data_IF_555270483475
#
_entry.id   IF_555270483475
#
_cell.length_a   1.000
_cell.length_b   1.000
_cell.length_c   1.000
_cell.angle_alpha   90.00
_cell.angle_beta   90.00
_cell.angle_gamma   90.00
#
_symmetry.space_group_name_H-M   'P 1'
#
loop_
_entity.id
_entity.type
_entity.pdbx_description
1 polymer ?
#
# COMPACT_ATOMS: atom_id res chain seq x y z
N UNK A 1 -12.34 -9.00 -3.86
CA UNK A 1 -13.12 -7.72 -4.06
C UNK A 1 -13.22 -6.97 -3.70
N UNK A 2 -12.51 -6.24 -2.99
CA UNK A 2 -12.32 -5.02 -3.49
C UNK A 2 -11.42 -3.98 -4.21
N UNK A 3 -10.52 -4.96 -5.17
CA UNK A 3 -9.67 -4.81 -5.96
C UNK A 3 -10.49 -4.56 -7.77
N UNK A 4 -11.57 -6.04 -7.28
CA UNK A 4 -12.24 -5.69 -8.75
C UNK A 4 -13.22 -4.66 -8.35
N UNK A 5 -13.87 -4.54 -7.65
CA UNK A 5 -14.71 -3.19 -7.09
C UNK A 5 -14.24 -1.67 -7.66
N UNK A 6 -12.61 -1.48 -7.05
CA UNK A 6 -12.40 -0.35 -7.93
C UNK A 6 -11.70 -0.63 -9.43
N UNK A 7 -11.65 -1.51 -9.93
CA UNK A 7 -11.00 -1.47 -11.25
C UNK A 7 -12.57 -1.67 -12.35
N UNK A 8 -13.87 -1.81 -11.97
CA UNK A 8 -14.91 -2.13 -12.48
C UNK A 8 -15.85 -0.82 -12.35
N UNK A 9 -15.35 0.10 -11.15
CA UNK A 9 -16.60 1.30 -11.06
C UNK A 9 -15.88 2.94 -10.97
N UNK A 10 -14.41 2.57 -10.87
CA UNK A 10 -13.26 3.61 -10.72
C UNK A 10 -12.24 4.13 -12.11
N UNK A 11 -12.25 5.25 -12.49
CA UNK A 11 -10.96 5.56 -13.26
C UNK A 11 -9.76 6.76 -13.15
N UNK A 12 -9.78 6.48 -11.30
CA UNK A 12 -9.01 7.37 -11.01
C UNK A 12 -8.49 6.89 -9.50
N UNK A 13 -8.01 7.38 -8.73
CA UNK A 13 -7.40 6.95 -7.92
C UNK A 13 -8.41 7.95 -6.61
N UNK A 14 -8.29 8.84 -6.80
CA UNK A 14 -9.59 10.28 -6.42
C UNK A 14 -10.93 9.35 -6.38
N UNK A 15 -11.36 8.46 -6.92
CA UNK A 15 -12.38 7.87 -7.53
C UNK A 15 -12.52 6.71 -6.33
N UNK A 16 -11.09 6.45 -6.66
CA UNK A 16 -11.64 4.71 -5.73
C UNK A 16 -11.34 4.73 -4.03
N UNK A 17 -10.24 5.86 -3.77
CA UNK A 17 -10.02 5.73 -2.25
C UNK A 17 -11.12 6.11 -1.41
N UNK A 18 -12.03 6.96 -1.86
CA UNK A 18 -13.15 7.12 -1.15
C UNK A 18 -14.36 5.77 -1.18
N UNK A 19 -14.20 5.14 -2.09
CA UNK A 19 -15.32 3.84 -2.50
C UNK A 19 -14.40 2.71 -1.56
N UNK A 20 -13.51 2.85 -1.62
CA UNK A 20 -12.53 1.39 -0.71
C UNK A 20 -12.42 1.73 0.42
N UNK A 21 -12.50 3.30 0.72
CA UNK A 21 -12.18 3.22 2.31
C UNK A 21 -13.66 3.24 3.05
N UNK A 22 -14.58 3.74 2.36
CA UNK A 22 -15.89 3.53 2.79
C UNK A 22 -16.63 1.69 2.59
N UNK A 23 -16.21 1.32 1.33
CA UNK A 23 -16.45 -0.23 1.36
C UNK A 23 -15.91 -1.51 2.83
N UNK A 24 -17.23 -1.90 3.26
CA UNK A 24 -16.83 -2.87 4.92
C UNK A 24 -16.00 -3.92 4.21
N UNK A 25 -14.87 -4.17 5.26
CA UNK A 25 -14.22 -5.64 5.31
C UNK A 25 -14.44 -6.02 6.57
N UNK A 26 -14.37 -7.43 6.94
CA UNK A 26 -15.12 -8.32 7.88
C UNK A 26 -13.81 -9.03 8.57
N UNK A 27 -12.78 -9.25 7.60
CA UNK A 27 -12.03 -10.08 8.58
C UNK A 27 -10.30 -9.87 8.11
N UNK A 28 -9.99 -9.09 7.10
CA UNK A 28 -8.73 -9.20 7.15
C UNK A 28 -8.43 -7.44 6.64
N UNK A 29 -7.52 -7.11 7.21
CA UNK A 29 -6.12 -6.11 7.33
C UNK A 29 -5.57 -6.09 6.21
N UNK A 30 -5.55 -5.18 5.45
CA UNK A 30 -4.99 -5.31 4.15
C UNK A 30 -4.55 -3.75 3.42
N UNK A 31 -3.08 -3.80 2.71
CA UNK A 31 -2.84 -2.76 2.05
C UNK A 31 -2.97 -2.42 0.67
N UNK A 32 -3.51 -1.32 0.53
CA UNK A 32 -3.86 -1.73 -1.43
C UNK A 32 -3.04 -0.64 -1.93
N UNK A 33 -2.32 -0.74 -2.87
CA UNK A 33 -1.02 0.09 -3.30
C UNK A 33 -2.71 0.52 -4.74
N UNK A 34 -2.20 1.39 -4.86
CA UNK A 34 -3.75 2.48 -6.02
C UNK A 34 -2.39 3.09 -6.99
N UNK A 35 -2.49 2.66 -8.22
CA UNK A 35 -2.15 4.31 -9.00
C UNK A 35 -3.04 4.14 -9.97
N UNK A 36 -3.46 5.31 -11.24
CA UNK A 36 -4.22 5.45 -12.28
C UNK A 36 -2.93 6.21 -13.43
N UNK A 37 -3.69 6.11 -14.79
CA UNK A 37 -2.84 6.91 -15.92
C UNK A 37 -2.27 8.13 -15.57
N UNK A 38 -3.34 9.28 -14.94
CA UNK A 38 -2.53 10.12 -14.23
C UNK A 38 -1.37 10.97 -13.72
N UNK A 39 -1.26 9.64 -13.25
CA UNK A 39 0.22 9.62 -12.73
C UNK A 39 -0.11 9.60 -10.85
N UNK A 40 -1.14 9.70 -10.56
CA UNK A 40 -1.53 9.54 -8.99
C UNK A 40 -1.02 8.01 -8.38
N UNK A 41 -0.68 8.10 -7.27
CA UNK A 41 0.23 7.19 -6.79
C UNK A 41 -0.46 7.09 -4.79
N UNK A 42 -1.23 6.21 -4.22
CA UNK A 42 -1.75 6.07 -3.03
C UNK A 42 -1.50 4.85 -2.31
N UNK A 43 -1.09 4.54 -1.64
CA UNK A 43 -1.47 3.27 -0.52
C UNK A 43 -2.54 3.40 0.86
N UNK A 44 -3.86 2.74 0.54
CA UNK A 44 -4.70 2.48 1.73
C UNK A 44 -4.28 1.43 2.40
N UNK A 45 -4.04 1.39 3.79
CA UNK A 45 -4.20 0.54 4.99
C UNK A 45 -5.06 0.72 5.65
N UNK A 46 -6.12 -0.48 5.23
CA UNK A 46 -7.31 -0.86 5.58
C UNK A 46 -7.64 -1.42 6.57
N UNK A 47 -8.52 -1.81 7.81
CA UNK A 47 -8.74 -2.63 9.05
C UNK A 47 -10.30 -2.65 8.60
N UNK A 48 -11.05 -3.80 9.58
CA UNK A 48 -12.44 -3.86 9.31
C UNK A 48 -13.08 -2.37 10.19
N UNK A 49 -12.04 -1.52 10.88
CA UNK A 49 -12.45 -0.47 11.56
C UNK A 49 -12.27 0.96 11.78
N UNK A 50 -10.91 0.72 10.96
CA UNK A 50 -10.46 2.16 10.70
C UNK A 50 -9.35 2.06 8.86
N UNK A 51 -9.06 3.25 8.63
CA UNK A 51 -8.91 3.02 7.26
C UNK A 51 -7.36 4.33 7.21
N UNK A 52 -6.01 4.19 6.74
CA UNK A 52 -5.13 5.18 6.67
C UNK A 52 -4.72 5.36 4.94
N UNK A 53 -4.19 6.52 4.73
CA UNK A 53 -3.31 6.50 3.36
C UNK A 53 -2.34 7.21 3.64
N UNK A 54 -1.44 6.58 2.59
CA UNK A 54 0.19 7.15 2.44
C UNK A 54 0.43 7.62 1.38
N UNK A 55 1.00 8.71 1.28
CA UNK A 55 1.71 9.10 -0.20
C UNK A 55 2.63 8.98 -0.35
N UNK A 56 3.27 9.41 -1.86
CA UNK A 56 4.34 8.52 -2.54
C UNK A 56 5.27 9.83 -1.79
N UNK A 57 7.11 9.13 -2.23
CA UNK A 57 7.78 9.92 -1.45
C UNK A 57 8.83 10.05 -3.00
N UNK A 58 9.54 11.06 -2.86
CA UNK A 58 10.03 11.01 -4.16
C UNK A 58 9.62 10.98 -5.34
N UNK A 59 8.22 10.55 -5.43
CA UNK A 59 7.44 10.13 -6.71
C UNK A 59 7.21 8.31 -6.84
N UNK A 60 8.00 7.47 -5.63
CA UNK A 60 7.79 6.05 -5.16
C UNK A 60 6.98 6.26 -4.08
N UNK A 61 5.95 4.70 -4.27
CA UNK A 61 5.35 4.50 -2.77
C UNK A 61 5.62 2.41 -3.06
N UNK A 62 5.53 2.10 -2.16
CA UNK A 62 5.14 0.61 -1.93
C UNK A 62 4.44 0.47 -0.40
N UNK A 63 3.58 -1.50 -0.29
CA UNK A 63 3.49 -1.51 0.68
C UNK A 63 4.03 -2.81 0.93
N UNK A 64 4.34 -2.77 2.21
CA UNK A 64 4.72 -4.84 2.84
C UNK A 64 3.09 -5.35 3.29
N UNK A 65 3.58 -6.40 4.48
CA UNK A 65 2.11 -6.98 4.53
C UNK A 65 2.16 -6.45 6.52
N UNK A 66 2.66 -5.18 6.59
CA UNK A 66 1.91 -4.45 8.20
C UNK A 66 1.58 -2.97 7.35
N UNK A 67 1.08 -2.77 8.17
CA UNK A 67 0.79 -0.91 8.40
C UNK A 67 2.25 -0.73 9.13
N UNK A 68 1.87 0.89 8.12
CA UNK A 68 3.27 2.02 8.68
C UNK A 68 2.26 3.37 9.23
N UNK A 69 1.44 3.76 9.00
CA UNK A 69 0.77 4.86 10.03
C UNK A 69 0.41 4.72 11.37
N UNK A 70 1.19 5.29 11.73
CA UNK A 70 1.26 5.60 13.40
C UNK A 70 -0.20 5.06 13.86
N UNK A 71 -1.79 5.47 13.24
CA UNK A 71 -2.48 4.80 13.72
C UNK A 71 -3.29 3.66 13.74
N UNK A 72 -2.84 3.17 12.19
CA UNK A 72 -2.73 1.59 11.81
C UNK A 72 -2.19 0.88 12.60
N UNK A 73 -1.16 1.14 12.94
CA UNK A 73 0.31 -0.11 13.79
C UNK A 73 -0.38 -0.81 14.50
N UNK A 74 -1.32 -0.32 15.42
CA UNK A 74 -2.52 -1.45 16.37
C UNK A 74 -3.66 -2.16 15.59
N UNK A 75 -3.37 -2.02 14.71
CA UNK A 75 -4.56 -2.92 13.62
C UNK A 75 -4.40 -3.77 12.70
N UNK A 76 -2.77 -4.00 12.93
CA UNK A 76 -1.95 -5.16 12.48
C UNK A 76 -2.72 -6.64 12.61
N UNK A 77 -2.43 -7.31 11.69
CA UNK A 77 -3.22 -8.69 11.42
C UNK A 77 -1.70 -9.34 12.10
N UNK A 78 -2.62 -9.97 13.32
CA UNK A 78 -1.71 -10.92 14.72
C UNK A 78 -1.00 -12.01 13.88
N UNK A 79 -0.49 -11.99 12.73
CA UNK A 79 0.50 -13.19 12.23
C UNK A 79 1.57 -14.07 12.77
N UNK A 80 1.95 -13.18 14.11
CA UNK A 80 2.85 -14.05 15.06
C UNK A 80 4.42 -13.08 13.98
N UNK A 81 5.30 -13.17 15.37
CA UNK A 81 6.76 -12.51 15.12
C UNK A 81 7.60 -13.33 13.74
N UNK A 82 7.29 -13.95 13.00
CA UNK A 82 8.12 -14.42 12.26
C UNK A 82 7.80 -13.65 10.65
N UNK A 83 6.64 -14.11 10.77
CA UNK A 83 5.80 -13.06 9.45
C UNK A 83 6.14 -11.25 9.67
N UNK A 84 5.77 -10.87 10.76
CA UNK A 84 6.06 -9.42 10.91
C UNK A 84 7.79 -9.00 10.47
N UNK A 85 8.59 -10.06 10.91
CA UNK A 85 10.08 -9.83 10.83
C UNK A 85 9.95 -9.84 9.36
N UNK A 86 9.82 -10.71 8.71
CA UNK A 86 10.04 -10.81 7.21
C UNK A 86 9.49 -9.49 6.22
N UNK A 87 8.13 -9.01 6.71
CA UNK A 87 7.67 -7.86 6.33
C UNK A 87 8.44 -7.02 7.03
N UNK A 88 8.65 -6.62 7.89
CA UNK A 88 9.82 -5.76 8.35
C UNK A 88 11.56 -5.47 7.23
N UNK A 89 11.58 -6.91 7.21
CA UNK A 89 12.94 -7.15 6.20
C UNK A 89 13.10 -6.66 4.94
N UNK A 90 11.45 -6.78 4.47
CA UNK A 90 11.10 -6.06 2.85
C UNK A 90 10.99 -4.60 3.06
N UNK A 91 10.50 -4.18 4.07
CA UNK A 91 10.37 -2.57 4.39
C UNK A 91 11.57 -2.28 4.38
N UNK A 92 12.34 -2.57 5.19
CA UNK A 92 14.21 -2.00 4.88
C UNK A 92 15.12 -2.04 3.72
N UNK A 93 14.74 -3.07 2.95
CA UNK A 93 15.17 -3.11 1.63
C UNK A 93 14.51 -2.53 0.62
N UNK A 94 13.09 -2.36 0.27
CA UNK A 94 12.74 -1.66 -0.45
C UNK A 94 12.26 -0.08 -0.05
N UNK A 95 12.95 0.30 1.05
CA UNK A 95 13.00 1.47 1.31
C UNK A 95 14.80 2.07 1.05
N UNK A 96 15.41 0.89 1.38
CA UNK A 96 17.03 1.05 0.91
C UNK A 96 17.31 1.28 -0.90
N UNK A 97 16.10 0.52 -1.53
CA UNK A 97 16.75 0.26 -2.82
C UNK A 97 15.64 1.87 -3.37
N UNK A 98 14.67 1.57 -3.17
CA UNK A 98 13.58 2.72 -4.12
C UNK A 98 13.76 4.39 -4.02
N UNK A 99 14.59 4.56 -2.36
CA UNK A 99 14.47 6.29 -2.45
C UNK A 99 15.76 6.31 -2.33
N UNK A 100 17.00 5.74 -2.89
CA UNK A 100 18.08 5.96 -3.28
C UNK A 100 18.12 7.58 -4.49
N UNK A 101 18.61 8.59 -4.13
CA UNK A 101 18.40 9.43 -5.29
C UNK A 101 18.84 9.22 -6.72
N UNK A 102 19.66 8.27 -7.16
CA UNK A 102 20.03 7.38 -8.50
C UNK A 102 19.25 6.67 -8.50
N UNK A 103 18.01 6.16 -8.04
CA UNK A 103 17.33 5.19 -8.30
C UNK A 103 16.07 5.26 -9.90
N UNK A 104 16.32 4.53 -10.88
CA UNK A 104 15.14 4.72 -11.85
C UNK A 104 14.31 3.88 -11.33
N UNK A 105 13.07 4.79 -11.96
CA UNK A 105 11.99 4.44 -12.16
C UNK A 105 10.92 3.90 -13.50
N UNK A 106 11.86 2.64 -13.87
CA UNK A 106 10.96 2.00 -14.90
C UNK A 106 10.62 0.33 -14.38
N UNK A 107 10.15 0.01 -15.06
CA UNK A 107 9.30 -1.29 -15.17
C UNK A 107 10.46 -1.85 -15.42
N UNK A 108 11.53 -1.79 -16.17
CA UNK A 108 12.79 -3.03 -16.22
C UNK A 108 13.32 -2.83 -14.79
N UNK A 109 13.92 -1.59 -14.59
CA UNK A 109 14.32 -1.38 -13.12
C UNK A 109 13.51 -2.67 -11.43
N UNK A 110 12.63 -2.64 -12.04
CA UNK A 110 11.43 -2.97 -11.15
C UNK A 110 11.64 -4.92 -11.29
N UNK A 111 12.15 -5.24 -12.34
CA UNK A 111 12.12 -6.74 -12.36
C UNK A 111 13.86 -7.33 -11.75
N UNK A 112 14.64 -5.82 -10.97
CA UNK A 112 15.73 -6.28 -10.81
C UNK A 112 15.63 -6.01 -9.05
N UNK A 113 14.39 -5.53 -8.59
CA UNK A 113 14.25 -5.16 -7.23
C UNK A 113 13.67 -6.84 -6.15
#
# INVERSE_FOLDING_TARGET
MLTRLALERCRSVEEAVPLLSETPITLHSMNITLADSGGALVVLEKSPTDCALRRPKNGAIFCVNHFLTPRMFARNNNYGRVYLENSERRQRHLTAVLFRPDTEHSVRKMEEI
#
